data_IF_528924727422
#
_entry.id   IF_528924727422
#
_cell.length_a   1.000
_cell.length_b   1.000
_cell.length_c   1.000
_cell.angle_alpha   90.00
_cell.angle_beta   90.00
_cell.angle_gamma   90.00
#
_symmetry.space_group_name_H-M   'P 1'
#
loop_
_entity.id
_entity.type
_entity.pdbx_description
1 polymer ?
#
# COMPACT_ATOMS: atom_id res chain seq x y z
N UNK A 1 -17.99 -25.33 40.91
CA UNK A 1 -16.97 -25.14 41.74
C UNK A 1 -16.01 -23.81 41.56
N UNK A 2 -16.12 -22.85 42.60
CA UNK A 2 -15.50 -21.56 42.49
C UNK A 2 -14.27 -21.42 41.95
N UNK A 3 -13.39 -20.78 41.61
CA UNK A 3 -12.66 -19.12 42.02
C UNK A 3 -12.06 -18.51 40.79
N UNK A 4 -12.44 -17.38 40.51
CA UNK A 4 -12.18 -15.78 40.97
C UNK A 4 -10.49 -15.77 41.03
N UNK A 5 -10.22 -14.54 40.07
CA UNK A 5 -8.61 -14.05 40.46
C UNK A 5 -8.83 -13.03 39.42
N UNK A 6 -8.83 -11.95 40.20
CA UNK A 6 -8.68 -10.40 39.67
C UNK A 6 -7.50 -10.18 39.82
N UNK A 7 -6.85 -9.07 38.85
CA UNK A 7 -5.01 -8.37 38.96
C UNK A 7 -5.28 -7.48 38.35
N UNK A 8 -5.00 -5.72 38.40
CA UNK A 8 -5.08 -4.59 38.41
C UNK A 8 -3.66 -4.80 38.19
N UNK A 9 -2.59 -3.90 37.37
CA UNK A 9 -1.27 -3.23 37.90
C UNK A 9 -1.29 -2.14 37.28
N UNK A 10 -1.29 -0.63 37.53
CA UNK A 10 -1.67 0.83 37.15
C UNK A 10 -0.46 0.69 37.99
N UNK A 11 0.35 1.00 37.81
CA UNK A 11 1.62 1.75 38.54
C UNK A 11 2.49 2.86 37.91
N UNK A 12 2.04 4.15 38.30
CA UNK A 12 2.51 5.62 38.14
C UNK A 12 3.62 5.75 38.32
N UNK A 13 4.93 6.28 37.91
CA UNK A 13 6.04 6.80 38.15
C UNK A 13 6.52 8.25 37.77
N UNK A 14 6.05 9.11 38.16
CA UNK A 14 7.21 10.12 39.02
C UNK A 14 7.83 10.91 37.90
N UNK A 15 7.12 12.29 37.74
CA UNK A 15 7.81 13.43 38.08
C UNK A 15 9.40 13.59 38.58
N UNK A 16 10.08 14.75 37.92
CA UNK A 16 10.96 15.45 38.10
C UNK A 16 11.57 16.07 36.98
N UNK A 17 11.74 17.52 37.43
CA UNK A 17 12.90 18.69 37.30
C UNK A 17 12.84 18.99 35.85
N UNK A 18 12.05 20.34 36.01
CA UNK A 18 12.80 21.62 35.43
C UNK A 18 14.67 21.87 35.75
N UNK A 19 14.99 22.27 34.95
CA UNK A 19 16.23 23.11 34.83
C UNK A 19 16.03 24.04 33.23
N UNK A 20 15.62 25.72 33.92
CA UNK A 20 16.79 26.52 34.43
C UNK A 20 17.07 27.36 33.12
N UNK A 21 16.98 28.71 33.04
CA UNK A 21 16.45 29.74 32.37
C UNK A 21 18.53 29.75 32.56
N UNK A 22 19.32 30.68 31.78
CA UNK A 22 20.38 31.46 32.02
C UNK A 22 20.23 32.49 30.70
N UNK A 23 20.24 33.78 31.05
CA UNK A 23 20.27 34.87 30.58
C UNK A 23 21.87 35.27 29.96
N UNK A 24 21.92 35.93 28.79
CA UNK A 24 22.80 37.32 28.45
C UNK A 24 23.00 37.64 27.16
N UNK A 25 22.25 38.57 26.05
CA UNK A 25 21.96 39.89 26.58
C UNK A 25 22.75 40.11 25.46
N UNK A 26 22.60 41.46 24.78
CA UNK A 26 23.42 42.74 24.36
C UNK A 26 23.60 42.59 22.52
N UNK A 27 23.71 43.36 21.97
CA UNK A 27 23.34 44.38 21.79
C UNK A 27 22.94 45.34 20.63
N UNK A 28 22.09 46.36 20.21
CA UNK A 28 21.95 47.15 19.25
C UNK A 28 23.32 47.79 18.61
N UNK A 29 23.09 48.28 17.37
CA UNK A 29 23.91 48.47 16.55
C UNK A 29 23.36 48.89 15.09
N UNK A 30 22.51 50.43 14.86
CA UNK A 30 22.22 51.06 13.76
C UNK A 30 23.28 51.54 12.75
N UNK A 31 23.56 51.72 11.81
CA UNK A 31 24.26 52.48 11.06
C UNK A 31 23.65 52.19 9.35
N UNK A 32 23.13 52.85 8.49
CA UNK A 32 23.11 53.61 7.74
C UNK A 32 24.35 53.17 6.39
N UNK A 33 23.65 52.57 5.20
CA UNK A 33 24.43 52.78 4.10
C UNK A 33 24.52 52.07 2.83
N UNK A 34 23.40 52.41 2.14
CA UNK A 34 23.91 52.14 0.73
C UNK A 34 24.03 51.33 -0.61
N UNK A 35 23.49 50.74 -0.93
CA UNK A 35 24.24 49.76 -2.61
C UNK A 35 24.32 48.36 -3.00
N UNK A 36 23.89 48.05 -3.46
CA UNK A 36 23.66 47.08 -4.60
C UNK A 36 23.01 46.02 -5.16
N UNK A 37 21.90 46.06 -5.95
CA UNK A 37 21.30 45.04 -6.68
C UNK A 37 22.23 44.01 -7.44
N UNK A 38 22.27 42.51 -6.92
CA UNK A 38 22.71 41.65 -8.09
C UNK A 38 21.89 40.05 -7.06
N UNK A 39 21.71 39.25 -8.39
CA UNK A 39 20.46 38.40 -7.85
C UNK A 39 20.73 37.37 -7.18
N UNK A 40 19.90 36.81 -6.52
CA UNK A 40 19.83 35.28 -5.54
C UNK A 40 19.74 34.34 -6.58
N UNK A 41 20.71 33.39 -6.93
CA UNK A 41 20.39 31.85 -7.65
C UNK A 41 18.94 31.59 -7.72
N UNK A 42 17.84 31.88 -8.05
CA UNK A 42 16.61 31.43 -8.08
C UNK A 42 17.34 29.45 -8.06
N UNK A 43 17.59 28.61 -7.55
CA UNK A 43 17.38 27.32 -7.47
C UNK A 43 15.89 27.18 -7.88
N UNK A 44 15.15 27.23 -9.06
CA UNK A 44 13.86 27.19 -9.62
C UNK A 44 14.32 25.17 -9.99
N UNK A 45 14.00 24.99 -8.32
CA UNK A 45 13.41 23.61 -8.02
C UNK A 45 12.07 23.40 -9.37
N UNK A 46 12.43 23.43 -10.60
CA UNK A 46 11.38 22.64 -11.59
C UNK A 46 10.50 21.89 -10.69
N UNK A 47 9.41 21.61 -9.46
CA UNK A 47 8.94 20.82 -9.70
C UNK A 47 8.17 20.14 -10.97
N UNK A 48 8.55 19.05 -11.55
CA UNK A 48 7.61 18.55 -12.50
C UNK A 48 7.01 17.99 -11.73
N UNK A 49 5.91 18.53 -11.98
CA UNK A 49 4.30 18.46 -11.17
C UNK A 49 4.14 17.29 -12.04
N UNK A 50 5.03 15.69 -12.57
CA UNK A 50 4.31 14.80 -12.93
C UNK A 50 2.90 14.44 -12.17
N UNK A 51 1.87 14.95 -13.10
CA UNK A 51 0.57 14.66 -12.79
C UNK A 51 0.50 12.89 -12.55
N UNK A 52 0.14 12.87 -11.24
CA UNK A 52 0.27 11.55 -11.19
C UNK A 52 -1.25 11.05 -11.55
N UNK A 53 -1.06 9.88 -12.33
CA UNK A 53 -2.42 9.28 -13.01
C UNK A 53 -3.29 9.13 -12.53
N UNK A 54 -4.69 9.30 -12.80
CA UNK A 54 -5.66 9.47 -12.41
C UNK A 54 -6.16 8.28 -12.60
N UNK A 55 -6.57 7.22 -11.61
CA UNK A 55 -7.32 6.13 -11.98
C UNK A 55 -8.57 5.86 -11.30
N UNK A 56 -9.14 5.54 -12.39
CA UNK A 56 -10.98 5.48 -12.57
C UNK A 56 -11.29 4.03 -12.23
N UNK A 57 -12.42 3.82 -11.09
CA UNK A 57 -12.81 2.00 -10.84
C UNK A 57 -13.57 1.80 -12.03
N UNK A 58 -13.12 0.84 -12.84
CA UNK A 58 -14.03 -0.06 -13.66
C UNK A 58 -14.90 -1.09 -12.80
N UNK A 59 -14.01 -2.20 -11.62
CA UNK A 59 -15.10 -2.98 -10.90
C UNK A 59 -15.02 -2.79 -9.64
N UNK A 60 -15.77 -2.39 -8.68
CA UNK A 60 -15.34 -2.76 -6.83
C UNK A 60 -15.76 -3.85 -6.15
N UNK A 61 -15.18 -3.95 -5.23
CA UNK A 61 -15.45 -4.84 -4.11
C UNK A 61 -15.96 -6.18 -4.92
N UNK A 62 -15.69 -6.75 -5.94
CA UNK A 62 -16.00 -8.46 -6.53
C UNK A 62 -15.83 -9.40 -5.39
N UNK A 63 -16.21 -9.84 -4.75
CA UNK A 63 -16.13 -10.81 -3.59
C UNK A 63 -16.19 -12.37 -5.01
N UNK A 64 -15.11 -13.03 -4.27
CA UNK A 64 -14.32 -14.16 -5.39
C UNK A 64 -14.10 -15.21 -4.92
N UNK A 65 -14.42 -16.16 -5.08
CA UNK A 65 -14.38 -17.42 -4.90
C UNK A 65 -13.83 -18.86 -5.76
N UNK A 66 -12.27 -19.28 -6.17
CA UNK A 66 -11.52 -19.94 -6.77
C UNK A 66 -12.17 -21.36 -5.78
N UNK A 67 -12.52 -22.24 -6.62
CA UNK A 67 -13.05 -23.74 -5.62
C UNK A 67 -12.29 -24.40 -5.49
N UNK A 68 -11.07 -24.41 -6.01
CA UNK A 68 -9.65 -25.04 -6.30
C UNK A 68 -8.52 -24.48 -7.52
N UNK A 69 -7.68 -25.12 -7.32
CA UNK A 69 -6.33 -24.79 -8.05
C UNK A 69 -6.34 -25.09 -9.29
N UNK A 70 -7.90 -25.63 -10.07
CA UNK A 70 -8.20 -25.78 -11.80
C UNK A 70 -8.77 -24.19 -11.84
N UNK A 71 -8.76 -23.15 -10.83
CA UNK A 71 -9.23 -21.95 -11.44
C UNK A 71 -8.49 -21.38 -11.19
N UNK A 72 -8.47 -19.80 -11.80
CA UNK A 72 -7.92 -18.20 -11.44
C UNK A 72 -8.76 -17.16 -11.37
N UNK A 73 -8.35 -16.01 -11.00
CA UNK A 73 -9.06 -15.53 -10.83
C UNK A 73 -8.33 -14.23 -12.14
N UNK A 74 -9.91 -13.97 -12.97
CA UNK A 74 -9.43 -13.26 -13.89
C UNK A 74 -9.18 -11.73 -13.98
N UNK A 75 -8.18 -11.29 -13.78
CA UNK A 75 -7.88 -9.50 -12.98
C UNK A 75 -8.31 -8.25 -13.85
N UNK A 76 -9.26 -8.52 -15.02
CA UNK A 76 -9.46 -7.88 -16.19
C UNK A 76 -10.84 -7.92 -15.70
N UNK A 77 -11.47 -8.90 -15.77
CA UNK A 77 -12.86 -9.12 -15.73
C UNK A 77 -13.55 -9.17 -14.37
N UNK A 78 -12.54 -9.42 -13.72
CA UNK A 78 -13.27 -9.25 -12.04
C UNK A 78 -14.17 -10.44 -11.86
N UNK A 79 -13.54 -11.84 -12.33
CA UNK A 79 -14.68 -13.13 -12.12
C UNK A 79 -13.76 -14.48 -12.20
N UNK A 80 -14.02 -15.38 -11.33
CA UNK A 80 -13.56 -16.40 -11.61
C UNK A 80 -13.30 -17.72 -12.76
N UNK A 81 -12.24 -18.23 -13.34
CA UNK A 81 -12.59 -18.80 -14.53
C UNK A 81 -11.78 -19.46 -14.62
N UNK A 82 -11.94 -21.00 -15.22
CA UNK A 82 -10.36 -22.04 -15.47
C UNK A 82 -9.27 -21.42 -15.51
N UNK A 83 -8.32 -22.03 -15.07
CA UNK A 83 -6.77 -21.94 -15.17
C UNK A 83 -6.35 -22.15 -16.92
N UNK A 84 -5.20 -20.98 -16.80
CA UNK A 84 -4.70 -20.51 -18.20
C UNK A 84 -5.46 -20.59 -19.44
N UNK A 85 -6.91 -19.65 -18.83
CA UNK A 85 -7.67 -19.01 -19.79
C UNK A 85 -8.03 -17.41 -19.63
N UNK A 86 -7.33 -17.10 -19.06
CA UNK A 86 -6.97 -15.63 -18.89
C UNK A 86 -5.38 -14.93 -19.13
N UNK A 87 -5.34 -13.87 -20.13
CA UNK A 87 -4.00 -13.44 -20.32
C UNK A 87 -3.09 -12.93 -19.13
N UNK A 88 -3.92 -12.09 -18.05
CA UNK A 88 -3.94 -11.36 -16.87
C UNK A 88 -5.01 -12.00 -15.61
N UNK A 89 -4.23 -12.79 -15.06
CA UNK A 89 -4.67 -13.31 -14.13
C UNK A 89 -3.97 -13.73 -12.65
N UNK A 90 -4.52 -14.19 -11.56
CA UNK A 90 -3.93 -14.19 -10.33
C UNK A 90 -4.22 -15.78 -9.81
N UNK A 91 -3.39 -16.35 -10.18
CA UNK A 91 -3.45 -17.63 -9.96
C UNK A 91 -3.01 -18.33 -8.63
N UNK A 92 -4.21 -19.30 -8.33
CA UNK A 92 -4.16 -20.14 -7.34
C UNK A 92 -3.02 -21.05 -7.07
N UNK A 93 -1.71 -21.22 -6.23
CA UNK A 93 -1.05 -22.34 -5.84
C UNK A 93 -1.21 -22.53 -4.52
N UNK A 94 -0.45 -23.90 -4.25
CA UNK A 94 -0.09 -23.99 -2.42
C UNK A 94 -0.06 -22.68 -1.43
N UNK A 95 -0.56 -22.53 -1.12
CA UNK A 95 0.05 -21.34 0.24
C UNK A 95 0.32 -20.24 -0.55
N UNK A 96 0.06 -19.84 -1.49
CA UNK A 96 0.40 -18.29 -2.42
C UNK A 96 -0.23 -18.13 -3.77
N UNK A 97 -0.71 -16.63 -4.17
CA UNK A 97 -0.85 -16.14 -5.36
C UNK A 97 0.56 -16.48 -6.54
N UNK A 98 0.31 -16.95 -7.63
CA UNK A 98 1.24 -16.61 -8.60
C UNK A 98 0.33 -15.44 -9.80
N UNK A 99 1.41 -14.76 -10.44
CA UNK A 99 1.53 -13.33 -10.55
C UNK A 99 1.66 -13.90 -12.49
N UNK A 100 1.27 -13.34 -13.78
CA UNK A 100 1.60 -13.35 -15.10
C UNK A 100 3.42 -13.03 -15.02
N UNK A 101 4.05 -13.05 -15.42
CA UNK A 101 5.48 -12.83 -15.14
C UNK A 101 5.97 -11.23 -15.93
N UNK A 102 5.12 -10.72 -16.52
CA UNK A 102 5.04 -9.40 -16.83
C UNK A 102 4.21 -8.41 -15.67
N UNK A 103 4.00 -8.87 -14.91
CA UNK A 103 3.10 -7.88 -13.76
C UNK A 103 3.92 -7.52 -13.12
N UNK A 104 3.77 -6.57 -12.32
CA UNK A 104 3.81 -5.96 -10.85
C UNK A 104 3.15 -5.65 -10.27
N UNK A 105 3.60 -6.00 -9.03
CA UNK A 105 3.01 -6.44 -7.56
C UNK A 105 3.26 -5.32 -6.76
N UNK A 106 2.72 -5.09 -5.26
CA UNK A 106 3.12 -4.21 -4.24
C UNK A 106 1.90 -4.99 -3.25
N UNK A 107 2.50 -5.67 -2.26
CA UNK A 107 1.45 -5.51 -0.86
C UNK A 107 1.77 -4.27 0.24
N UNK A 108 0.46 -3.68 0.88
CA UNK A 108 0.31 -2.78 1.60
C UNK A 108 0.91 -2.92 3.06
N UNK A 109 1.96 -2.19 3.78
CA UNK A 109 1.77 -2.12 5.23
C UNK A 109 0.99 -1.78 6.41
N UNK A 110 -0.20 -1.97 5.40
CA UNK A 110 -1.89 -1.73 6.60
C UNK A 110 -2.94 -1.86 5.69
N UNK A 111 -3.89 -1.56 5.93
CA UNK A 111 -5.15 -2.55 5.96
C UNK A 111 -5.83 -1.36 4.30
N UNK A 112 -5.53 -0.60 4.41
CA UNK A 112 -5.84 0.45 3.50
C UNK A 112 -4.89 0.91 2.14
N UNK A 113 -5.22 0.34 0.69
CA UNK A 113 -4.50 0.43 -0.17
C UNK A 113 -5.12 1.06 -1.71
N UNK A 114 -5.03 2.29 -1.64
CA UNK A 114 -5.67 3.14 -2.64
C UNK A 114 -4.56 3.04 -4.14
N UNK A 115 -5.06 3.07 -5.15
CA UNK A 115 -4.60 3.20 -6.71
C UNK A 115 -3.33 3.73 -6.61
N UNK A 116 -2.89 5.06 -6.00
CA UNK A 116 -2.10 5.79 -6.38
C UNK A 116 -0.82 5.44 -5.14
N UNK A 117 -1.39 4.81 -4.07
CA UNK A 117 -0.53 3.89 -2.97
C UNK A 117 0.75 2.77 -3.17
N UNK A 118 -0.50 2.25 -4.49
CA UNK A 118 -0.06 0.58 -5.30
C UNK A 118 1.00 1.13 -6.03
N UNK A 119 1.24 2.49 -6.91
CA UNK A 119 1.47 2.67 -8.21
C UNK A 119 3.52 2.89 -7.03
N UNK A 120 2.82 4.08 -6.62
CA UNK A 120 4.03 4.27 -5.69
C UNK A 120 4.62 3.39 -4.73
N UNK A 121 4.61 2.28 -4.18
CA UNK A 121 4.40 1.17 -3.78
C UNK A 121 5.22 0.07 -4.84
N UNK A 122 4.76 0.03 -5.64
CA UNK A 122 5.32 -0.91 -7.34
C UNK A 122 6.79 -0.26 -7.76
N UNK A 123 7.03 1.00 -7.83
CA UNK A 123 8.11 1.59 -8.16
C UNK A 123 9.03 1.81 -7.41
N UNK A 124 8.61 0.85 -6.10
CA UNK A 124 9.58 1.58 -4.67
C UNK A 124 10.33 -0.22 -4.24
N UNK A 125 9.03 -1.17 -4.33
CA UNK A 125 9.84 -1.91 -3.62
C UNK A 125 8.71 -3.23 -4.70
N UNK A 126 8.61 -3.61 -5.73
CA UNK A 126 8.05 -4.80 -6.09
C UNK A 126 8.14 -5.80 -5.62
N UNK A 127 6.86 -6.99 -5.78
CA UNK A 127 7.33 -8.13 -4.91
C UNK A 127 7.01 -9.06 -6.32
N UNK A 128 7.22 -10.17 -6.29
CA UNK A 128 7.00 -10.95 -7.27
C UNK A 128 6.47 -12.47 -6.42
N UNK A 129 6.25 -12.66 -5.03
CA UNK A 129 5.61 -13.20 -4.32
C UNK A 129 4.39 -12.78 -3.41
N UNK A 130 3.76 -13.88 -3.71
CA UNK A 130 2.24 -13.65 -2.92
C UNK A 130 1.85 -14.67 -2.14
N UNK A 131 2.90 -15.24 -0.63
CA UNK A 131 2.30 -16.19 0.10
C UNK A 131 1.16 -15.38 0.86
N UNK A 132 0.31 -16.86 0.80
CA UNK A 132 -0.86 -16.22 1.46
C UNK A 132 -1.23 -15.90 3.28
N UNK A 133 0.11 -16.09 3.81
CA UNK A 133 0.68 -16.02 5.59
C UNK A 133 1.11 -14.42 5.55
N UNK A 134 1.52 -13.81 4.04
CA UNK A 134 1.64 -12.20 4.31
C UNK A 134 0.62 -11.23 4.09
N UNK A 135 -0.60 -12.05 3.43
CA UNK A 135 -1.50 -11.48 3.49
C UNK A 135 -2.60 -11.92 4.47
N UNK A 136 -2.34 -12.53 5.48
CA UNK A 136 -3.66 -13.00 6.34
C UNK A 136 -3.54 -11.63 6.80
N UNK A 137 -4.92 -11.91 7.62
CA UNK A 137 -5.52 -10.69 8.48
C UNK A 137 -5.99 -10.15 7.20
N UNK A 138 -6.72 -10.17 5.84
CA UNK A 138 -7.19 -9.12 4.75
C UNK A 138 -6.22 -8.09 4.50
N UNK A 139 -4.87 -8.14 4.15
CA UNK A 139 -3.82 -7.25 3.87
C UNK A 139 -4.10 -7.25 2.76
N UNK A 140 -4.06 -6.07 2.21
CA UNK A 140 -4.41 -5.79 0.73
C UNK A 140 -3.14 -5.49 -0.21
N UNK A 141 -2.67 -6.37 -1.10
CA UNK A 141 -1.99 -5.54 -2.16
C UNK A 141 -2.65 -5.98 -3.37
N UNK A 142 -1.99 -5.06 -4.48
CA UNK A 142 -2.06 -4.85 -5.88
C UNK A 142 -1.29 -5.27 -6.85
N UNK A 143 -2.19 -5.40 -7.78
CA UNK A 143 -1.44 -6.11 -9.21
C UNK A 143 -1.22 -4.97 -10.36
N UNK A 144 -0.11 -4.51 -11.25
CA UNK A 144 -0.14 -3.69 -12.36
C UNK A 144 -0.45 -4.63 -13.58
N UNK A 145 -1.35 -4.14 -14.67
CA UNK A 145 -1.32 -4.86 -15.90
C UNK A 145 -0.21 -5.07 -16.43
N UNK A 146 0.48 -5.80 -17.51
CA UNK A 146 1.62 -5.66 -18.27
C UNK A 146 1.86 -4.42 -19.10
N UNK A 147 0.69 -3.60 -19.37
CA UNK A 147 1.07 -2.44 -20.45
C UNK A 147 0.41 -1.29 -19.16
N UNK A 148 0.74 -1.68 -18.02
CA UNK A 148 0.86 -0.47 -16.96
C UNK A 148 -0.85 0.32 -16.45
N UNK A 149 -1.52 0.16 -17.51
CA UNK A 149 -2.38 1.45 -17.56
C UNK A 149 -3.51 0.65 -16.49
N UNK A 150 -3.44 -0.88 -15.65
CA UNK A 150 -4.39 -0.90 -15.15
C UNK A 150 -3.81 -1.55 -13.51
N UNK A 151 -4.62 -1.41 -12.34
CA UNK A 151 -4.53 -1.82 -11.32
C UNK A 151 -5.72 -2.59 -10.66
N UNK A 152 -5.11 -3.68 -10.04
CA UNK A 152 -6.35 -4.17 -9.28
C UNK A 152 -5.41 -4.58 -8.12
N UNK A 153 -6.95 -3.70 -6.54
CA UNK A 153 -6.30 -4.03 -5.79
C UNK A 153 -7.05 -4.95 -4.73
N UNK A 154 -6.51 -6.39 -4.53
CA UNK A 154 -7.02 -7.29 -3.82
C UNK A 154 -7.39 -7.62 -2.11
N UNK A 155 -7.99 -8.20 -1.69
CA UNK A 155 -7.33 -8.41 -0.12
C UNK A 155 -7.88 -9.78 -0.26
N UNK A 156 -7.11 -11.36 0.38
CA UNK A 156 -7.87 -12.44 0.54
C UNK A 156 -8.72 -12.59 1.81
N UNK A 157 -9.73 -13.20 1.54
CA UNK A 157 -10.38 -13.07 2.55
C UNK A 157 -10.01 -14.31 3.39
N UNK A 158 -10.15 -15.11 2.92
CA UNK A 158 -9.81 -16.96 3.24
C UNK A 158 -9.01 -17.70 2.09
N UNK A 159 -8.20 -18.49 2.42
CA UNK A 159 -7.86 -19.37 1.94
C UNK A 159 -7.34 -20.62 2.98
N UNK A 160 -8.10 -21.53 2.37
CA UNK A 160 -8.41 -23.08 3.08
C UNK A 160 -7.08 -23.94 2.52
N UNK A 161 -6.28 -24.35 3.24
CA UNK A 161 -4.94 -25.32 3.41
C UNK A 161 -5.40 -26.01 2.51
N UNK A 162 -4.13 -26.27 1.75
CA UNK A 162 -4.05 -27.52 0.46
C UNK A 162 -5.15 -26.90 -1.10
N UNK A 163 -5.47 -27.73 -1.66
CA UNK A 163 -6.30 -27.33 -2.58
C UNK A 163 -7.75 -26.79 -2.41
N UNK A 164 -8.01 -26.34 -1.50
CA UNK A 164 -8.90 -26.25 -0.65
C UNK A 164 -9.47 -24.39 -1.85
N UNK A 165 -10.77 -24.09 -1.06
CA UNK A 165 -11.48 -23.00 -1.78
C UNK A 165 -10.54 -21.53 -1.34
N UNK A 166 -10.18 -20.87 -2.01
CA UNK A 166 -9.40 -19.03 -2.03
C UNK A 166 -10.87 -18.40 -1.86
N UNK A 167 -10.67 -17.42 -1.03
CA UNK A 167 -11.84 -16.18 -1.69
C UNK A 167 -11.07 -15.16 -1.35
N UNK A 168 -11.04 -13.72 -2.26
CA UNK A 168 -10.62 -12.90 -2.37
C UNK A 168 -11.98 -11.61 -2.77
N UNK A 169 -11.75 -10.60 -2.29
CA UNK A 169 -11.98 -9.19 -2.83
C UNK A 169 -11.05 -8.27 -3.51
N UNK A 170 -11.64 -8.20 -4.53
CA UNK A 170 -10.95 -7.22 -5.77
C UNK A 170 -12.24 -5.88 -6.47
N UNK A 171 -11.09 -5.08 -6.63
CA UNK A 171 -11.13 -3.64 -7.27
C UNK A 171 -10.49 -3.67 -8.13
N UNK A 172 -10.97 -3.33 -9.37
CA UNK A 172 -9.68 -2.72 -10.46
C UNK A 172 -9.87 -1.30 -10.79
N UNK A 173 -8.68 -0.62 -11.19
CA UNK A 173 -8.95 0.70 -11.41
C UNK A 173 -8.15 0.85 -13.01
N UNK A 174 -8.37 1.49 -13.72
CA UNK A 174 -7.90 1.87 -15.14
C UNK A 174 -6.77 3.21 -14.50
N UNK A 175 -6.44 3.50 -15.45
CA UNK A 175 -5.68 4.64 -15.51
C UNK A 175 -6.62 5.65 -16.55
N UNK A 176 -7.23 6.71 -15.88
CA UNK A 176 -8.52 7.45 -16.80
C UNK A 176 -7.33 8.72 -17.34
N UNK A 177 -7.45 9.10 -17.99
CA UNK A 177 -6.95 10.01 -19.56
C UNK A 177 -7.08 11.23 -19.44
#
# INVERSE_FOLDING_TARGET
MALAGAGYYLEDRREGARRDASDASGASGASDGHRAASPRPSVSSSSSSSSEPVYVPDYQDAELTAPDPDYEFDLSAGKVVPAETADWYLEVADGEFVLPEDSDAFVAAGYVLSPADCVRGIEREPVTELPYDELADERPFCVRSPDGKNLVIVRLIEAVPGEGPVTVVMSRHREGG
#
